data_IF_402057272093
#
_entry.id   IF_402057272093
#
_cell.length_a   1.000
_cell.length_b   1.000
_cell.length_c   1.000
_cell.angle_alpha   90.00
_cell.angle_beta   90.00
_cell.angle_gamma   90.00
#
_symmetry.space_group_name_H-M   'P 1'
#
loop_
_entity.id
_entity.type
_entity.pdbx_description
1 polymer ?
#
# COMPACT_ATOMS: atom_id res chain seq x y z
N UNK A 1 18.39 -10.02 10.46
CA UNK A 1 17.42 -8.71 9.88
C UNK A 1 16.54 -9.55 8.62
N UNK A 2 15.20 -9.63 9.31
CA UNK A 2 13.77 -10.21 8.49
C UNK A 2 13.29 -9.00 7.87
N UNK A 3 12.47 -8.61 7.08
CA UNK A 3 11.64 -7.45 6.80
C UNK A 3 10.19 -8.39 7.08
N UNK A 4 9.94 -7.97 8.17
CA UNK A 4 8.89 -8.30 8.71
C UNK A 4 8.27 -7.70 10.56
N UNK A 5 6.84 -7.58 10.78
CA UNK A 5 6.50 -6.67 11.81
C UNK A 5 7.20 -7.32 13.26
N UNK A 6 7.57 -8.55 13.04
CA UNK A 6 8.17 -8.76 14.42
C UNK A 6 9.97 -8.14 13.94
N UNK A 7 10.69 -8.33 12.91
CA UNK A 7 12.30 -8.25 12.58
C UNK A 7 12.25 -6.57 12.96
N UNK A 8 11.26 -5.44 12.54
CA UNK A 8 11.45 -4.35 12.56
C UNK A 8 11.97 -3.82 14.38
N UNK A 9 10.98 -4.67 15.16
CA UNK A 9 11.63 -4.65 16.54
C UNK A 9 12.62 -4.62 17.00
N UNK A 10 13.92 -5.29 16.15
CA UNK A 10 15.38 -5.63 16.05
C UNK A 10 15.89 -4.24 15.86
N UNK A 11 15.50 -3.21 16.11
CA UNK A 11 15.89 -1.65 16.04
C UNK A 11 17.23 -1.38 15.53
N UNK A 12 18.07 -2.11 16.70
CA UNK A 12 19.87 -2.09 16.40
C UNK A 12 20.65 -2.48 14.97
N UNK A 13 19.89 -3.65 14.44
CA UNK A 13 20.34 -4.08 13.29
C UNK A 13 19.86 -3.26 12.17
N UNK A 14 19.16 -2.61 12.09
CA UNK A 14 18.41 -2.05 10.73
C UNK A 14 19.15 -0.41 11.38
N UNK A 15 18.96 0.19 12.02
CA UNK A 15 20.02 1.36 12.24
C UNK A 15 21.65 0.84 11.90
N UNK A 16 22.26 -0.08 12.41
CA UNK A 16 23.41 -0.56 11.84
C UNK A 16 23.76 -0.64 10.14
N UNK A 17 22.60 -0.88 9.43
CA UNK A 17 22.87 -0.93 8.31
C UNK A 17 22.00 0.08 7.46
N UNK A 18 22.10 1.18 8.08
CA UNK A 18 21.65 2.79 7.55
C UNK A 18 20.33 2.70 7.07
N UNK A 19 19.06 1.96 7.60
CA UNK A 19 17.97 1.22 7.15
C UNK A 19 17.01 2.09 8.00
N UNK A 20 15.98 3.33 7.67
CA UNK A 20 15.20 3.87 8.54
C UNK A 20 13.98 3.42 8.63
N UNK A 21 13.40 2.93 10.14
CA UNK A 21 12.92 2.43 10.70
C UNK A 21 11.31 3.04 10.69
N UNK A 22 9.58 3.00 10.96
CA UNK A 22 8.95 3.45 11.65
C UNK A 22 9.15 4.67 12.61
N UNK A 23 8.39 5.94 12.88
CA UNK A 23 8.60 6.44 14.42
C UNK A 23 7.28 6.09 15.17
N UNK A 24 6.11 5.64 14.30
CA UNK A 24 4.79 5.11 14.70
C UNK A 24 5.09 3.74 15.05
N UNK A 25 3.52 3.10 15.24
CA UNK A 25 3.20 2.07 15.49
C UNK A 25 2.36 1.47 14.12
N UNK A 26 3.24 0.44 13.40
CA UNK A 26 2.77 -0.01 12.46
C UNK A 26 1.82 -1.24 12.11
N UNK A 27 1.77 -1.89 13.58
CA UNK A 27 0.47 -2.89 13.68
C UNK A 27 -0.70 -2.45 14.22
N UNK A 28 -0.40 -1.09 15.21
CA UNK A 28 -1.57 -0.67 15.06
C UNK A 28 -2.52 0.52 14.10
N UNK A 29 -1.87 0.69 13.06
CA UNK A 29 -2.23 2.21 12.15
C UNK A 29 -2.91 0.86 11.14
N UNK A 30 -2.09 -0.30 10.89
CA UNK A 30 -2.67 -1.14 10.00
C UNK A 30 -4.11 -1.98 10.76
N UNK A 31 -4.10 -2.63 11.85
CA UNK A 31 -5.75 -3.09 12.67
C UNK A 31 -6.44 -2.36 12.30
N UNK A 32 -5.98 -0.62 12.64
CA UNK A 32 -7.30 0.77 12.78
C UNK A 32 -7.66 0.93 10.86
N UNK A 33 -6.79 0.46 10.11
CA UNK A 33 -7.04 0.70 8.92
C UNK A 33 -8.04 -0.70 8.35
N UNK A 34 -7.86 -2.13 9.09
CA UNK A 34 -8.56 -2.91 8.50
C UNK A 34 -10.20 -2.82 9.08
N UNK A 35 -10.52 -2.17 10.30
CA UNK A 35 -11.51 -1.30 10.93
C UNK A 35 -12.62 -0.67 10.63
N UNK A 36 -11.37 0.60 10.13
CA UNK A 36 -12.20 1.78 9.88
C UNK A 36 -11.33 2.25 8.52
N UNK A 37 -11.14 1.70 7.47
CA UNK A 37 -10.66 2.15 6.25
C UNK A 37 -10.69 3.71 5.85
N UNK A 38 -9.63 4.54 5.72
CA UNK A 38 -10.18 5.74 5.40
C UNK A 38 -9.12 6.10 4.12
N UNK A 39 -8.41 5.50 3.48
CA UNK A 39 -7.91 5.59 2.15
C UNK A 39 -7.52 3.97 1.65
N UNK A 40 -8.17 4.02 0.50
CA UNK A 40 -7.73 2.76 -0.62
C UNK A 40 -7.74 3.30 -2.02
N UNK A 41 -6.28 2.58 -1.93
CA UNK A 41 -5.34 2.56 -3.52
C UNK A 41 -5.82 1.39 -4.43
N UNK A 42 -5.94 1.62 -5.30
CA UNK A 42 -6.01 0.75 -6.82
C UNK A 42 -4.72 0.53 -7.69
N UNK A 43 -4.10 -0.46 -7.62
CA UNK A 43 -2.98 -0.54 -8.57
C UNK A 43 -1.90 -0.51 -7.76
N UNK A 44 -1.54 -1.49 -7.10
CA UNK A 44 -0.08 -1.70 -6.01
C UNK A 44 0.89 -1.54 -6.42
N UNK A 45 1.30 -1.23 -7.29
CA UNK A 45 2.67 -1.35 -7.99
C UNK A 45 3.93 -0.78 -7.66
N UNK A 46 5.07 -0.48 -7.88
CA UNK A 46 6.37 0.17 -7.45
C UNK A 46 5.76 1.83 -7.33
N UNK A 47 4.90 2.27 -8.78
CA UNK A 47 5.07 4.14 -8.31
C UNK A 47 4.21 4.41 -7.34
N UNK A 48 3.27 3.39 -6.69
CA UNK A 48 1.92 3.33 -5.55
C UNK A 48 3.03 3.13 -4.36
N UNK A 49 3.55 2.72 -4.30
CA UNK A 49 4.71 2.02 -3.14
C UNK A 49 5.74 2.79 -2.64
N UNK A 50 6.68 3.48 -3.81
CA UNK A 50 7.16 4.55 -3.37
C UNK A 50 6.66 5.76 -3.09
N UNK A 51 5.78 6.56 -3.97
CA UNK A 51 5.20 7.82 -3.75
C UNK A 51 4.39 7.39 -2.70
N UNK A 52 2.95 7.25 -3.34
CA UNK A 52 2.02 7.23 -2.58
C UNK A 52 1.56 6.60 -1.15
N UNK A 53 2.73 5.56 -1.04
CA UNK A 53 2.80 5.08 0.11
C UNK A 53 3.67 6.03 1.12
N UNK A 54 4.87 6.54 -0.18
CA UNK A 54 5.68 6.79 0.80
C UNK A 54 5.07 8.44 1.55
N UNK A 55 4.32 8.61 0.81
CA UNK A 55 3.51 10.30 1.59
C UNK A 55 2.84 9.55 2.43
N UNK A 56 1.50 9.17 2.42
CA UNK A 56 1.11 8.27 3.48
C UNK A 56 2.19 7.57 4.58
N UNK A 57 3.20 7.15 4.84
CA UNK A 57 3.78 6.73 6.02
C UNK A 57 4.57 8.32 6.50
N UNK A 58 4.91 9.24 5.49
CA UNK A 58 5.22 10.35 6.14
C UNK A 58 4.49 11.30 6.94
N UNK A 59 3.27 11.21 6.24
CA UNK A 59 2.05 11.80 7.20
C UNK A 59 1.84 10.81 8.49
N UNK A 60 1.71 9.72 8.62
CA UNK A 60 1.49 8.67 9.83
C UNK A 60 2.89 9.46 10.79
N UNK A 61 4.08 9.84 10.14
CA UNK A 61 5.35 10.38 11.44
C UNK A 61 4.84 11.59 11.71
N UNK A 62 4.10 12.30 10.85
CA UNK A 62 3.80 13.80 11.41
C UNK A 62 2.55 13.24 12.42
N UNK A 63 1.59 12.62 12.48
CA UNK A 63 0.21 12.07 13.23
C UNK A 63 -1.00 12.87 12.62
N UNK A 64 -0.76 13.13 11.47
CA UNK A 64 -1.98 13.41 10.60
C UNK A 64 -2.63 12.49 9.77
N UNK A 65 -1.91 11.73 9.73
CA UNK A 65 -2.94 10.25 9.38
C UNK A 65 -2.86 9.49 10.73
N UNK A 66 -4.08 8.81 11.12
CA UNK A 66 -3.83 7.68 12.13
C UNK A 66 -4.12 6.29 11.68
N UNK A 67 -3.96 5.67 10.40
CA UNK A 67 -4.58 4.45 9.81
C UNK A 67 -3.58 4.73 8.61
N UNK A 68 -3.06 3.43 7.73
CA UNK A 68 -2.70 3.05 6.69
C UNK A 68 -3.55 3.10 5.69
N UNK A 69 -3.01 2.70 4.33
CA UNK A 69 -3.57 2.78 3.23
C UNK A 69 -3.97 0.91 3.00
N UNK A 70 -5.15 0.83 2.56
CA UNK A 70 -5.97 -0.03 2.41
C UNK A 70 -5.72 -0.46 0.66
N UNK A 71 -4.54 -1.35 0.36
CA UNK A 71 -4.13 -1.72 -1.32
C UNK A 71 -4.90 -2.74 -1.66
N UNK A 72 -5.39 -2.16 -2.99
CA UNK A 72 -6.31 -3.19 -3.86
C UNK A 72 -5.50 -3.35 -5.17
N UNK A 73 -5.13 -4.84 -5.44
CA UNK A 73 -4.84 -5.05 -6.93
C UNK A 73 -5.72 -5.66 -7.59
N UNK A 74 -5.34 -4.95 -8.78
CA UNK A 74 -6.65 -5.96 -9.47
C UNK A 74 -6.28 -6.43 -11.03
N UNK A 75 -5.26 -6.93 -11.32
CA UNK A 75 -4.71 -7.92 -12.23
C UNK A 75 -3.62 -8.81 -12.15
N UNK A 76 -2.53 -8.32 -11.45
CA UNK A 76 -1.15 -9.43 -10.92
C UNK A 76 -1.77 -9.74 -9.37
N UNK A 77 -2.61 -10.73 -9.24
CA UNK A 77 -2.67 -10.89 -8.10
C UNK A 77 -1.34 -11.58 -7.07
N UNK A 78 -0.65 -12.39 -7.62
CA UNK A 78 0.87 -12.68 -7.60
C UNK A 78 1.61 -11.78 -6.45
N UNK A 79 1.42 -10.41 -6.92
CA UNK A 79 2.02 -8.92 -6.00
C UNK A 79 1.10 -9.48 -4.65
N UNK A 80 0.18 -9.98 -4.93
CA UNK A 80 -0.26 -9.81 -2.64
C UNK A 80 0.65 -11.32 -2.37
N UNK A 81 0.20 -12.23 -3.27
CA UNK A 81 0.79 -13.54 -2.27
C UNK A 81 2.08 -13.43 -2.39
N UNK A 82 3.35 -12.47 -3.02
CA UNK A 82 4.69 -13.32 -3.02
C UNK A 82 5.38 -11.55 -2.33
N UNK A 83 4.75 -10.21 -2.70
CA UNK A 83 5.26 -9.24 -1.88
C UNK A 83 4.78 -8.66 -0.88
N UNK A 84 3.36 -8.82 -1.08
CA UNK A 84 2.54 -8.05 0.13
C UNK A 84 2.93 -9.22 1.72
N UNK A 85 2.02 -10.49 1.17
CA UNK A 85 1.97 -11.53 2.01
C UNK A 85 3.16 -11.75 3.09
N UNK A 86 4.39 -11.96 2.52
CA UNK A 86 5.56 -12.75 2.85
C UNK A 86 6.03 -11.62 4.04
N UNK A 87 5.84 -10.70 3.84
CA UNK A 87 6.51 -9.38 4.61
C UNK A 87 6.04 -8.43 5.30
N UNK A 88 4.80 -9.21 6.13
CA UNK A 88 3.29 -8.24 6.84
C UNK A 88 2.99 -6.94 6.39
N UNK A 89 2.76 -7.25 4.57
CA UNK A 89 2.51 -5.57 4.54
C UNK A 89 3.63 -4.46 4.39
N UNK A 90 4.79 -4.50 4.40
CA UNK A 90 6.26 -3.92 4.44
C UNK A 90 6.76 -3.53 3.51
N UNK A 91 7.01 -2.59 2.69
CA UNK A 91 8.21 -2.34 2.29
C UNK A 91 9.52 -1.82 2.31
N UNK A 92 10.39 -2.00 1.21
CA UNK A 92 11.29 -1.53 1.78
C UNK A 92 11.77 -0.15 0.44
N UNK A 93 11.67 0.74 0.84
CA UNK A 93 12.07 2.21 -0.21
C UNK A 93 13.54 2.40 -0.40
N UNK A 94 14.14 2.36 -1.35
CA UNK A 94 15.41 2.51 -2.05
C UNK A 94 15.26 3.60 -3.03
N UNK A 95 15.52 5.11 -2.84
CA UNK A 95 15.92 6.58 -3.23
C UNK A 95 16.73 6.77 -3.62
N UNK A 96 17.41 6.67 -5.18
CA UNK A 96 18.83 6.81 -5.62
C UNK A 96 18.78 8.41 -5.85
N UNK A 97 19.39 9.48 -5.27
CA UNK A 97 19.47 10.58 -5.85
C UNK A 97 21.00 11.10 -6.84
N UNK A 98 21.00 12.41 -7.57
CA UNK A 98 21.57 12.30 -8.89
C UNK A 98 22.84 12.47 -8.08
N UNK A 99 23.19 12.85 -7.31
CA UNK A 99 24.83 12.89 -6.71
C UNK A 99 25.23 10.98 -6.19
N UNK A 100 24.31 10.06 -6.53
CA UNK A 100 24.63 8.90 -6.36
C UNK A 100 24.77 8.38 -4.84
N UNK A 101 23.88 9.00 -3.87
CA UNK A 101 23.63 8.54 -2.31
C UNK A 101 22.30 8.15 -2.86
N UNK A 102 22.18 7.19 -1.41
CA UNK A 102 20.98 6.40 -1.52
C UNK A 102 20.27 6.51 -0.29
N UNK A 103 19.00 6.81 -0.22
CA UNK A 103 18.43 6.36 1.57
C UNK A 103 17.61 5.49 1.44
N UNK A 104 17.74 4.35 2.90
CA UNK A 104 16.57 3.13 2.99
C UNK A 104 15.85 3.14 3.82
N UNK A 105 14.57 3.66 3.62
CA UNK A 105 13.03 3.40 4.89
C UNK A 105 12.65 2.17 4.56
N UNK A 106 12.25 1.25 5.92
CA UNK A 106 11.21 0.89 5.40
C UNK A 106 9.74 1.35 5.69
N UNK A 107 8.82 1.30 4.72
CA UNK A 107 7.39 1.82 4.19
C UNK A 107 6.67 0.63 5.39
N UNK A 108 5.78 1.15 6.50
CA UNK A 108 4.84 0.55 6.93
C UNK A 108 3.32 0.95 6.88
N UNK A 109 3.00 1.97 5.85
CA UNK A 109 1.94 2.67 5.74
C UNK A 109 0.74 1.81 4.68
N UNK A 110 1.69 0.78 4.71
CA UNK A 110 0.40 -0.36 3.71
C UNK A 110 0.05 -1.38 5.03
N UNK A 111 -1.60 -1.28 5.05
CA UNK A 111 -2.24 -1.81 6.14
C UNK A 111 -2.53 -3.31 5.53
N UNK A 112 -3.44 -3.47 4.76
CA UNK A 112 -3.65 -4.76 4.21
C UNK A 112 -3.75 -4.82 2.29
N UNK A 113 -3.47 -6.08 1.94
CA UNK A 113 -3.72 -6.20 0.18
C UNK A 113 -4.32 -6.95 0.05
N UNK A 114 -5.71 -6.30 -0.55
CA UNK A 114 -6.69 -7.12 -1.30
C UNK A 114 -6.82 -7.30 -2.40
N UNK A 115 -6.76 -8.98 -3.10
CA UNK A 115 -7.09 -9.28 -4.66
C UNK A 115 -9.22 -8.72 -5.06
N UNK A 116 -8.82 -7.61 -5.73
CA UNK A 116 -9.98 -7.31 -6.51
C UNK A 116 -10.25 -8.62 -7.49
N UNK A 117 -10.36 -9.65 -6.88
CA UNK A 117 -11.04 -11.48 -7.52
C UNK A 117 -12.52 -11.87 -7.15
N UNK A 118 -13.32 -11.35 -7.89
CA UNK A 118 -14.63 -12.09 -7.74
C UNK A 118 -15.31 -13.67 -8.09
N UNK A 119 -14.33 -13.90 -8.17
CA UNK A 119 -13.86 -15.42 -7.74
C UNK A 119 -13.50 -16.39 -6.63
N UNK A 120 -12.77 -15.17 -6.01
CA UNK A 120 -12.32 -15.62 -4.31
C UNK A 120 -13.58 -15.09 -3.62
N UNK A 121 -14.06 -15.76 -2.75
CA UNK A 121 -15.27 -14.70 -1.93
C UNK A 121 -14.88 -13.83 -0.64
N UNK A 122 -13.59 -14.49 -0.13
CA UNK A 122 -12.62 -13.96 0.80
C UNK A 122 -12.50 -12.29 0.74
N UNK A 123 -11.67 -12.49 -0.66
CA UNK A 123 -10.88 -11.05 -0.83
C UNK A 123 -12.26 -9.86 -1.49
N UNK A 124 -13.19 -10.77 -2.47
CA UNK A 124 -14.48 -9.68 -2.22
C UNK A 124 -15.21 -9.33 -1.71
N UNK A 125 -15.97 -10.25 -0.87
CA UNK A 125 -16.51 -9.88 0.70
C UNK A 125 -15.65 -8.89 1.55
N UNK A 126 -14.36 -8.70 1.41
CA UNK A 126 -13.30 -7.53 2.07
C UNK A 126 -13.99 -6.82 1.36
N UNK A 127 -13.50 -6.46 0.33
CA UNK A 127 -13.84 -5.20 -0.97
C UNK A 127 -15.18 -4.56 -0.34
N UNK A 128 -16.51 -5.33 -0.60
CA UNK A 128 -17.71 -4.63 -0.66
C UNK A 128 -17.91 -4.39 1.18
N UNK A 129 -17.32 -5.00 1.87
CA UNK A 129 -16.64 -4.06 3.53
C UNK A 129 -16.48 -3.20 3.80
N UNK A 130 -15.24 -2.95 2.79
CA UNK A 130 -14.57 -1.60 2.98
C UNK A 130 -15.08 -0.48 1.93
N UNK A 131 -15.84 -0.96 1.07
CA UNK A 131 -16.75 0.49 -0.23
C UNK A 131 -17.91 0.63 0.70
N UNK A 132 -18.71 -0.22 1.70
CA UNK A 132 -19.71 0.00 2.31
C UNK A 132 -19.16 0.74 4.14
N UNK A 133 -17.79 0.85 4.31
CA UNK A 133 -17.40 1.73 5.75
C UNK A 133 -17.78 2.89 5.63
N UNK A 134 -18.43 3.83 6.39
CA UNK A 134 -18.61 4.95 6.57
C UNK A 134 -16.98 5.83 6.68
N UNK A 135 -16.19 5.18 7.22
CA UNK A 135 -14.51 5.69 7.31
C UNK A 135 -13.96 6.14 6.27
N UNK A 136 -14.72 5.63 5.13
CA UNK A 136 -14.12 5.71 3.80
C UNK A 136 -14.46 7.22 3.35
N UNK A 137 -13.10 7.70 2.82
CA UNK A 137 -12.86 8.88 2.70
C UNK A 137 -12.26 9.30 1.30
N UNK A 138 -11.32 8.32 0.71
CA UNK A 138 -10.74 8.52 -0.52
C UNK A 138 -10.01 7.66 -1.04
N UNK A 139 -10.28 7.00 -1.95
CA UNK A 139 -10.42 6.23 -3.59
C UNK A 139 -9.29 6.95 -4.34
N UNK A 140 -8.15 5.97 -4.67
CA UNK A 140 -6.86 6.43 -5.37
C UNK A 140 -6.55 5.34 -6.37
N UNK A 141 -5.87 5.83 -7.39
CA UNK A 141 -5.53 5.02 -8.54
C UNK A 141 -4.24 5.03 -8.82
N UNK A 142 -3.25 3.98 -9.50
CA UNK A 142 -2.10 4.12 -10.29
C UNK A 142 -2.31 2.83 -11.20
N UNK A 143 -3.61 2.87 -12.04
CA UNK A 143 -4.12 1.49 -12.55
C UNK A 143 -3.75 1.82 -14.52
N UNK A 144 -2.37 2.74 -14.32
CA UNK A 144 -2.27 2.94 -15.74
C UNK A 144 -3.18 4.00 -17.04
N UNK A 145 -2.71 4.29 -17.87
CA UNK A 145 -3.64 5.17 -18.92
C UNK A 145 -4.75 4.13 -19.56
N UNK A 146 -4.78 2.90 -20.02
CA UNK A 146 -5.38 2.49 -20.02
C UNK A 146 -6.36 1.29 -18.96
N UNK A 147 -6.11 1.51 -18.10
CA UNK A 147 -6.97 0.98 -16.65
C UNK A 147 -8.32 1.89 -16.63
N UNK A 148 -8.52 3.40 -17.49
CA UNK A 148 -9.57 3.61 -17.42
C UNK A 148 -10.73 3.23 -18.30
N UNK A 149 -10.16 2.60 -19.21
CA UNK A 149 -10.78 1.87 -20.44
C UNK A 149 -11.97 2.92 -20.51
N UNK A 150 -11.39 4.40 -21.27
CA UNK A 150 -12.57 5.36 -21.86
C UNK A 150 -12.80 5.42 -23.25
N UNK A 151 -12.07 4.70 -24.31
CA UNK A 151 -12.28 4.97 -25.69
C UNK A 151 -11.83 3.18 -26.11
N UNK A 152 -12.46 3.22 -26.92
CA UNK A 152 -12.69 2.25 -28.16
C UNK A 152 -11.65 2.29 -29.09
N UNK A 153 -10.65 1.52 -29.94
CA UNK A 153 -10.25 1.25 -31.23
C UNK A 153 -10.54 2.10 -31.95
N UNK A 154 -11.86 2.55 -31.54
CA UNK A 154 -12.66 3.70 -32.95
C UNK A 154 -12.24 4.82 -33.00
N UNK A 155 -12.01 5.14 -31.37
CA UNK A 155 -12.00 6.79 -30.61
C UNK A 155 -13.37 6.75 -30.20
N UNK A 156 -14.32 6.25 -30.04
CA UNK A 156 -15.76 6.12 -29.56
C UNK A 156 -15.35 6.28 -28.31
N UNK A 157 -16.36 6.78 -27.19
CA UNK A 157 -16.38 6.80 -26.00
C UNK A 157 -16.79 5.04 -25.73
N UNK A 158 -16.52 4.18 -24.55
CA UNK A 158 -17.37 3.57 -24.03
C UNK A 158 -18.53 3.98 -23.29
N UNK A 159 -19.62 3.51 -23.38
CA UNK A 159 -21.02 3.83 -22.88
C UNK A 159 -21.21 2.67 -21.50
N UNK A 160 -21.30 3.22 -20.58
CA UNK A 160 -22.06 2.33 -19.42
C UNK A 160 -23.46 2.34 -19.50
#
# INVERSE_FOLDING_TARGET
MKLSLNGIKEQEAWEKAGITLQGYDVEAVSEKAKKEPGWVHFGIGNIFRVFIGGIADGLLEEGVLNRGITCIETFDYDVVDKIYDPYDNLGLSVILHGDGTREYKVIGALAEAVKAQSSDPAHWNRLKEIFTSKSLQMVSFTITEKGYALQKADGTWFRL
#
